data_IF_512674842989
#
_entry.id   IF_512674842989
#
_cell.length_a   1.000
_cell.length_b   1.000
_cell.length_c   1.000
_cell.angle_alpha   90.00
_cell.angle_beta   90.00
_cell.angle_gamma   90.00
#
_symmetry.space_group_name_H-M   'P 1'
#
loop_
_entity.id
_entity.type
_entity.pdbx_description
1 polymer ?
#
# COMPACT_ATOMS: atom_id res chain seq x y z
N UNK A 1 -24.17 -7.18 -8.10
CA UNK A 1 -23.10 -7.54 -8.79
C UNK A 1 -22.46 -8.38 -8.43
N UNK A 2 -21.85 -9.64 -9.08
CA UNK A 2 -21.99 -10.83 -8.66
C UNK A 2 -20.43 -10.64 -9.34
N UNK A 3 -19.52 -11.03 -8.32
CA UNK A 3 -17.64 -11.17 -8.45
C UNK A 3 -17.22 -12.46 -8.56
N UNK A 4 -17.95 -12.90 -8.75
CA UNK A 4 -16.94 -14.65 -8.09
C UNK A 4 -16.28 -14.18 -7.56
N UNK A 5 -14.49 -14.82 -7.51
CA UNK A 5 -13.53 -14.88 -6.78
C UNK A 5 -12.53 -13.70 -6.77
N UNK A 6 -13.02 -12.23 -7.42
CA UNK A 6 -12.09 -11.65 -7.33
C UNK A 6 -11.41 -10.83 -6.04
N UNK A 7 -12.61 -10.75 -5.24
CA UNK A 7 -12.14 -10.39 -3.78
C UNK A 7 -10.34 -11.07 -3.09
N UNK A 8 -10.39 -12.29 -3.68
CA UNK A 8 -9.30 -13.07 -3.32
C UNK A 8 -8.44 -12.47 -3.78
N UNK A 9 -8.25 -12.07 -4.49
CA UNK A 9 -7.10 -11.21 -5.62
C UNK A 9 -6.70 -9.86 -5.23
N UNK A 10 -7.55 -9.23 -5.03
CA UNK A 10 -7.93 -7.55 -4.70
C UNK A 10 -8.12 -7.41 -3.47
N UNK A 11 -7.54 -7.98 -2.39
CA UNK A 11 -7.66 -7.35 -0.73
C UNK A 11 -9.28 -7.83 -0.08
N UNK A 12 -10.02 -8.44 -0.86
CA UNK A 12 -10.58 -9.09 -0.18
C UNK A 12 -12.06 -8.40 0.21
N UNK A 13 -12.47 -7.95 1.05
CA UNK A 13 -13.57 -7.36 2.26
C UNK A 13 -13.22 -5.92 2.06
N UNK A 14 -12.47 -5.56 2.00
CA UNK A 14 -12.12 -4.10 2.05
C UNK A 14 -11.88 -3.18 0.75
N UNK A 15 -11.45 -3.59 -0.07
CA UNK A 15 -11.71 -3.07 -1.36
C UNK A 15 -12.79 -3.46 -1.68
N UNK A 16 -13.63 -4.44 -1.69
CA UNK A 16 -15.43 -4.57 -2.00
C UNK A 16 -15.72 -3.82 -1.35
N UNK A 17 -15.93 -3.05 0.05
CA UNK A 17 -16.78 -2.08 0.64
C UNK A 17 -16.21 -0.54 0.13
N UNK A 18 -15.02 -0.27 -0.04
CA UNK A 18 -13.94 0.61 -0.74
C UNK A 18 -14.34 0.96 -1.95
N UNK A 19 -14.46 0.16 -3.08
CA UNK A 19 -14.29 0.17 -4.51
C UNK A 19 -15.88 -0.01 -4.87
N UNK A 20 -16.31 -1.11 -4.64
CA UNK A 20 -17.54 -1.92 -5.42
C UNK A 20 -18.78 -1.68 -5.32
N UNK A 21 -18.78 -1.39 -3.60
CA UNK A 21 -20.11 -0.79 -2.67
C UNK A 21 -20.95 0.17 -2.78
N UNK A 22 -20.12 1.53 -3.12
CA UNK A 22 -20.29 2.65 -3.62
C UNK A 22 -21.30 2.58 -4.94
N UNK A 23 -20.51 1.82 -5.89
CA UNK A 23 -21.26 1.43 -6.94
C UNK A 23 -22.50 1.12 -7.12
N UNK A 24 -22.86 0.34 -6.36
CA UNK A 24 -24.00 -0.08 -6.30
C UNK A 24 -25.46 0.93 -5.76
N UNK A 25 -26.90 0.84 -6.62
CA UNK A 25 -27.81 1.29 -6.67
C UNK A 25 -28.39 1.59 -5.17
N UNK A 26 -29.05 2.72 -4.88
CA UNK A 26 -29.97 3.01 -3.49
C UNK A 26 -31.18 2.31 -2.93
N UNK A 27 -31.05 1.08 -4.17
CA UNK A 27 -32.37 0.18 -3.86
C UNK A 27 -31.73 -1.16 -2.29
N UNK A 28 -32.98 -1.60 -1.81
CA UNK A 28 -32.58 -2.44 -0.73
C UNK A 28 -32.00 -3.65 -0.89
N UNK A 29 -32.05 -4.09 -2.14
CA UNK A 29 -32.24 -5.34 -2.45
C UNK A 29 -30.65 -5.29 -3.09
N UNK A 30 -29.85 -4.13 -3.27
CA UNK A 30 -28.65 -4.02 -4.03
C UNK A 30 -27.12 -4.21 -3.50
N UNK A 31 -26.70 -5.59 -3.66
CA UNK A 31 -25.39 -6.16 -3.24
C UNK A 31 -24.59 -6.56 -3.61
N UNK A 32 -23.52 -6.65 -2.89
CA UNK A 32 -21.92 -6.95 -4.06
C UNK A 32 -21.81 -8.40 -3.24
N UNK A 33 -21.61 -9.52 -4.17
CA UNK A 33 -21.82 -10.67 -3.95
C UNK A 33 -20.40 -11.20 -4.75
N UNK A 34 -19.56 -12.48 -3.65
CA UNK A 34 -18.52 -12.70 -4.30
C UNK A 34 -18.73 -14.41 -3.34
N UNK A 35 -17.52 -15.37 -3.86
CA UNK A 35 -17.27 -16.60 -3.23
C UNK A 35 -15.92 -16.31 -3.02
N UNK A 36 -14.77 -17.07 -1.99
CA UNK A 36 -13.73 -17.25 -1.75
C UNK A 36 -13.18 -18.64 -2.77
N UNK A 37 -12.82 -18.47 -3.78
CA UNK A 37 -12.34 -20.09 -4.33
C UNK A 37 -10.63 -19.84 -3.94
N UNK A 38 -9.83 -19.43 -3.75
CA UNK A 38 -8.35 -19.25 -4.10
C UNK A 38 -7.84 -19.92 -2.97
N UNK A 39 -8.34 -19.02 -1.87
CA UNK A 39 -7.83 -19.68 -0.42
C UNK A 39 -8.64 -19.75 0.58
N UNK A 40 -9.66 -21.14 -0.01
CA UNK A 40 -10.49 -21.17 1.03
C UNK A 40 -10.17 -22.22 2.34
N UNK A 41 -8.92 -22.82 1.43
CA UNK A 41 -8.16 -23.62 3.30
C UNK A 41 -7.73 -22.47 3.77
N UNK A 42 -7.71 -20.78 4.02
CA UNK A 42 -6.80 -20.75 5.24
C UNK A 42 -7.86 -20.17 6.30
N UNK A 43 -9.27 -20.06 5.55
CA UNK A 43 -10.54 -19.71 7.01
C UNK A 43 -10.78 -20.81 7.81
N UNK A 44 -11.19 -20.34 9.09
CA UNK A 44 -11.69 -21.34 10.03
C UNK A 44 -13.48 -20.53 10.08
N UNK A 45 -13.32 -19.66 9.75
CA UNK A 45 -14.80 -19.12 9.02
C UNK A 45 -14.94 -17.69 8.90
N UNK A 46 -16.03 -17.00 8.38
CA UNK A 46 -16.22 -16.08 7.84
C UNK A 46 -15.44 -14.67 8.91
N UNK A 47 -15.43 -14.83 10.17
CA UNK A 47 -14.72 -13.62 11.20
C UNK A 47 -13.72 -13.88 10.78
N UNK A 48 -12.87 -14.43 10.60
CA UNK A 48 -11.08 -14.75 10.28
C UNK A 48 -10.90 -14.16 8.72
N UNK A 49 -12.31 -14.73 7.89
CA UNK A 49 -11.96 -13.86 6.40
C UNK A 49 -12.00 -12.24 6.89
N UNK A 50 -13.28 -11.53 7.19
CA UNK A 50 -13.64 -10.48 7.63
C UNK A 50 -12.19 -9.70 7.82
N UNK A 51 -11.90 -10.45 9.36
CA UNK A 51 -10.76 -9.56 9.71
C UNK A 51 -9.70 -9.42 9.37
N UNK A 52 -8.93 -10.59 8.42
CA UNK A 52 -8.25 -10.35 7.65
C UNK A 52 -7.71 -9.37 7.32
N UNK A 53 -8.78 -8.78 6.27
CA UNK A 53 -9.12 -8.02 5.25
C UNK A 53 -9.01 -6.71 5.50
N UNK A 54 -9.91 -6.40 6.48
CA UNK A 54 -10.52 -5.30 7.33
C UNK A 54 -9.77 -5.08 8.73
N UNK A 55 -9.01 -6.25 9.36
CA UNK A 55 -8.64 -5.75 11.02
C UNK A 55 -10.20 -5.15 11.49
N UNK A 56 -11.27 -5.75 11.31
CA UNK A 56 -12.25 -5.53 11.79
C UNK A 56 -13.06 -6.81 12.20
N UNK A 57 -14.33 -6.97 13.17
CA UNK A 57 -14.86 -7.70 13.55
C UNK A 57 -16.11 -7.86 13.00
N UNK A 58 -16.57 -8.50 11.65
CA UNK A 58 -18.04 -8.54 10.94
C UNK A 58 -19.27 -7.12 11.85
N UNK A 59 -19.76 -7.38 12.76
CA UNK A 59 -20.20 -6.61 13.87
C UNK A 59 -19.58 -4.92 13.57
N UNK A 60 -18.38 -4.63 13.66
CA UNK A 60 -18.06 -3.34 13.43
C UNK A 60 -17.79 -2.99 11.99
N UNK A 61 -17.63 -3.34 11.05
CA UNK A 61 -18.13 -2.92 9.52
C UNK A 61 -18.76 -1.98 8.97
N UNK A 62 -20.26 -2.17 9.89
CA UNK A 62 -20.66 -1.09 9.71
C UNK A 62 -20.63 0.27 10.44
N UNK A 63 -19.83 0.34 11.25
CA UNK A 63 -19.80 1.66 12.12
C UNK A 63 -18.16 2.07 11.39
N UNK A 64 -17.83 1.46 10.75
CA UNK A 64 -16.06 2.03 10.00
C UNK A 64 -16.02 2.09 8.49
N UNK A 65 -17.00 0.62 8.22
CA UNK A 65 -16.82 1.11 6.24
C UNK A 65 -18.26 2.03 5.67
N UNK A 66 -19.58 1.79 6.47
CA UNK A 66 -20.83 1.93 5.71
C UNK A 66 -21.48 1.04 4.92
N UNK A 67 -20.40 -0.30 5.28
CA UNK A 67 -21.06 -1.48 4.50
C UNK A 67 -21.65 -2.40 5.51
N UNK A 68 -23.04 -3.22 5.57
CA UNK A 68 -23.46 -4.28 6.34
C UNK A 68 -22.92 -5.47 5.25
N UNK A 69 -22.45 -6.97 6.09
CA UNK A 69 -22.03 -7.73 5.55
C UNK A 69 -23.83 -8.71 6.03
N UNK A 70 -24.31 -9.31 4.58
CA UNK A 70 -25.40 -9.83 4.96
C UNK A 70 -24.91 -11.52 5.59
N UNK A 71 -24.27 -12.17 4.49
CA UNK A 71 -23.69 -13.10 4.56
C UNK A 71 -22.18 -13.56 4.47
N UNK A 72 -21.66 -13.79 5.14
CA UNK A 72 -19.59 -14.27 5.18
C UNK A 72 -19.45 -15.57 5.65
N UNK A 73 -19.72 -16.66 4.39
CA UNK A 73 -19.04 -17.71 4.36
C UNK A 73 -17.88 -17.82 3.44
N UNK A 74 -16.99 -18.42 3.98
CA UNK A 74 -15.58 -18.54 3.05
C UNK A 74 -15.84 -19.73 2.00
N UNK A 75 -16.73 -20.58 2.69
CA UNK A 75 -16.97 -21.74 1.53
C UNK A 75 -18.13 -21.65 0.52
N UNK A 76 -18.86 -20.61 0.82
CA UNK A 76 -20.36 -20.37 0.62
C UNK A 76 -20.39 -18.91 -0.08
N UNK A 77 -21.48 -17.84 0.37
CA UNK A 77 -21.30 -16.58 -0.20
C UNK A 77 -20.81 -16.05 0.47
N UNK A 78 -20.37 -14.63 0.53
CA UNK A 78 -19.70 -13.34 1.01
C UNK A 78 -20.87 -12.39 -0.07
N UNK A 79 -22.04 -11.86 1.09
CA UNK A 79 -23.10 -11.06 0.73
C UNK A 79 -22.13 -9.53 1.38
N UNK A 80 -22.07 -8.19 0.42
CA UNK A 80 -22.04 -7.00 0.90
C UNK A 80 -23.36 -6.02 0.74
N UNK A 81 -23.72 -5.81 1.70
CA UNK A 81 -24.62 -4.24 1.23
C UNK A 81 -24.10 -2.97 1.55
N UNK A 82 -24.17 -2.01 1.06
CA UNK A 82 -24.33 -0.30 0.99
C UNK A 82 -25.04 -0.17 2.02
N UNK A 83 -24.76 0.79 3.10
CA UNK A 83 -25.50 1.42 4.22
C UNK A 83 -26.21 2.78 3.50
N UNK A 84 -27.08 3.64 4.17
CA UNK A 84 -27.05 5.00 3.84
C UNK A 84 -25.79 5.99 4.49
N UNK A 85 -25.22 6.71 3.55
CA UNK A 85 -23.96 7.31 3.62
C UNK A 85 -24.45 9.19 3.47
N UNK A 86 -24.09 9.76 4.25
CA UNK A 86 -22.99 9.49 5.25
C UNK A 86 -23.89 9.03 6.35
N UNK A 87 -23.37 8.98 7.40
CA UNK A 87 -23.76 7.95 8.75
C UNK A 87 -24.01 8.58 9.72
N UNK A 88 -24.89 8.96 10.46
CA UNK A 88 -25.10 9.61 11.92
C UNK A 88 -23.39 9.58 12.44
N UNK A 89 -22.94 10.85 13.30
CA UNK A 89 -21.49 10.45 14.11
C UNK A 89 -21.81 9.25 14.89
N UNK A 90 -22.68 9.29 16.13
CA UNK A 90 -23.14 8.55 16.85
C UNK A 90 -23.63 7.15 16.78
N UNK A 91 -23.12 6.76 15.42
CA UNK A 91 -23.56 5.45 15.04
C UNK A 91 -21.99 5.05 14.48
N UNK A 92 -21.05 6.16 14.01
CA UNK A 92 -19.68 5.60 13.54
C UNK A 92 -19.24 5.18 15.06
N UNK A 93 -17.49 4.67 14.26
CA UNK A 93 -16.95 4.69 15.48
C UNK A 93 -15.96 5.69 16.68
N UNK A 94 -15.99 5.46 17.43
CA UNK A 94 -15.10 6.81 18.19
C UNK A 94 -13.72 7.05 17.73
N UNK A 95 -13.56 8.27 17.84
CA UNK A 95 -12.31 8.93 16.98
C UNK A 95 -11.16 8.13 17.50
N UNK A 96 -11.10 7.39 18.78
CA UNK A 96 -10.01 6.70 19.14
C UNK A 96 -9.71 5.41 19.05
N UNK A 97 -10.99 4.80 18.35
CA UNK A 97 -11.28 3.61 17.54
C UNK A 97 -10.89 3.44 16.43
N UNK A 98 -10.89 4.69 15.87
CA UNK A 98 -10.94 5.04 14.27
C UNK A 98 -9.79 5.31 14.32
N UNK A 99 -8.87 6.31 15.19
CA UNK A 99 -7.20 6.30 14.73
C UNK A 99 -6.57 5.21 14.99
N UNK A 100 -6.82 4.60 15.89
CA UNK A 100 -6.30 3.23 15.94
C UNK A 100 -5.91 2.17 14.62
N UNK A 101 -7.56 2.09 14.47
CA UNK A 101 -7.52 1.26 13.64
C UNK A 101 -7.02 1.48 11.98
N UNK A 102 -7.60 2.76 11.81
CA UNK A 102 -6.39 3.33 10.47
C UNK A 102 -4.99 3.44 10.75
N UNK A 103 -4.41 3.28 11.73
CA UNK A 103 -3.21 3.25 12.06
C UNK A 103 -2.34 1.86 11.84
N UNK A 104 -3.36 0.68 12.61
CA UNK A 104 -3.19 -0.71 11.73
C UNK A 104 -3.47 -1.02 10.31
N UNK A 105 -4.31 -0.31 10.11
CA UNK A 105 -4.26 -0.72 8.31
C UNK A 105 -3.47 0.19 7.67
N UNK A 106 -2.49 0.93 7.53
CA UNK A 106 -1.27 1.85 7.33
C UNK A 106 -0.31 0.37 7.41
N UNK A 107 -0.28 0.31 8.80
CA UNK A 107 1.60 -0.53 8.92
C UNK A 107 0.96 -1.51 8.05
N UNK A 108 -0.30 -2.15 8.02
CA UNK A 108 -0.63 -3.86 7.05
C UNK A 108 -0.20 -3.65 5.64
N UNK A 109 -0.93 -2.21 5.46
CA UNK A 109 0.04 -1.90 3.88
C UNK A 109 1.50 -1.27 3.89
N UNK A 110 2.21 -0.88 4.83
CA UNK A 110 3.49 -0.79 4.52
C UNK A 110 3.77 -2.07 4.60
N UNK A 111 3.85 -2.50 6.04
CA UNK A 111 4.19 -4.06 6.33
C UNK A 111 3.25 -5.38 6.26
N UNK A 112 2.80 -5.74 5.41
CA UNK A 112 2.00 -6.70 5.18
C UNK A 112 2.19 -8.25 5.47
N UNK A 113 1.68 -8.98 6.76
CA UNK A 113 2.23 -10.29 7.07
C UNK A 113 2.68 -11.05 6.07
N UNK A 114 3.70 -12.60 6.05
CA UNK A 114 4.16 -13.12 5.28
C UNK A 114 3.11 -14.42 4.77
N UNK A 115 2.50 -14.19 3.24
CA UNK A 115 1.60 -15.27 2.76
C UNK A 115 2.12 -16.39 2.79
N UNK A 116 1.41 -17.26 2.83
CA UNK A 116 1.35 -18.89 2.36
C UNK A 116 2.08 -19.14 1.12
N UNK A 117 3.17 -20.16 0.77
CA UNK A 117 3.31 -20.26 -0.81
C UNK A 117 2.71 -21.80 -0.81
N UNK A 118 2.12 -22.00 -0.10
CA UNK A 118 1.30 -23.03 -0.59
C UNK A 118 -0.12 -22.17 -1.59
N UNK A 119 -0.47 -22.30 -2.65
CA UNK A 119 -1.47 -22.05 -3.73
C UNK A 119 -2.19 -21.49 -2.80
N UNK A 120 -3.20 -22.35 -2.35
CA UNK A 120 -4.60 -23.16 -2.00
C UNK A 120 -5.21 -22.04 -0.22
N UNK A 121 -3.84 -22.01 0.20
CA UNK A 121 -3.54 -21.01 1.22
C UNK A 121 -3.32 -20.02 1.17
N UNK A 122 -3.16 -19.14 0.62
CA UNK A 122 -2.37 -17.63 -0.05
C UNK A 122 -3.27 -16.82 0.07
N UNK A 123 -2.91 -15.63 1.43
CA UNK A 123 -3.89 -14.69 1.52
C UNK A 123 -2.90 -13.45 0.73
N UNK A 124 -3.90 -12.58 -0.34
CA UNK A 124 -3.01 -11.52 -0.87
C UNK A 124 -2.99 -10.30 -0.63
N UNK A 125 -2.34 -9.53 -0.23
CA UNK A 125 -2.29 -8.29 0.43
C UNK A 125 -1.68 -7.33 -1.19
N UNK A 126 -2.64 -6.80 -1.79
CA UNK A 126 -2.34 -6.42 -2.87
C UNK A 126 -2.19 -4.52 -2.86
N UNK A 127 -2.67 -4.09 -1.23
CA UNK A 127 -2.84 -2.85 -1.64
C UNK A 127 -1.68 -1.86 -1.16
N UNK A 128 -1.17 -0.97 -1.60
CA UNK A 128 -0.99 0.06 -1.44
C UNK A 128 -0.61 1.25 -0.99
N UNK A 129 0.26 2.03 -0.73
CA UNK A 129 -0.33 3.79 -0.23
C UNK A 129 -1.62 4.37 -0.74
N UNK A 130 -2.13 3.95 -2.55
CA UNK A 130 -2.44 4.84 -2.75
C UNK A 130 -3.99 4.34 -2.53
N UNK A 131 -4.29 2.98 -2.51
CA UNK A 131 -5.19 2.52 -1.58
C UNK A 131 -5.58 2.72 -0.45
N UNK A 132 -4.64 3.14 0.41
CA UNK A 132 -4.60 3.77 2.09
C UNK A 132 -5.23 5.35 1.91
N UNK A 133 -4.98 6.17 0.45
CA UNK A 133 -5.34 7.02 0.71
C UNK A 133 -7.13 7.38 -0.32
N UNK A 134 -7.19 6.27 -0.82
CA UNK A 134 -8.73 5.90 -1.57
C UNK A 134 -9.37 5.62 -0.39
N UNK A 135 -9.01 4.87 0.87
CA UNK A 135 -9.85 4.29 1.54
C UNK A 135 -10.05 5.65 2.61
N UNK A 136 -8.97 7.07 3.06
CA UNK A 136 -9.67 8.05 3.78
C UNK A 136 -10.67 8.76 3.11
N UNK A 137 -10.81 8.88 1.31
CA UNK A 137 -11.89 9.07 1.01
C UNK A 137 -13.11 8.51 0.87
N UNK A 138 -13.05 7.70 1.30
CA UNK A 138 -13.91 6.62 1.24
C UNK A 138 -14.99 7.14 2.68
N UNK A 139 -13.79 6.29 3.86
CA UNK A 139 -14.33 6.80 5.01
C UNK A 139 -14.72 8.27 5.13
N UNK A 140 -14.24 9.51 4.23
CA UNK A 140 -15.22 10.67 3.77
C UNK A 140 -16.23 10.84 3.93
N UNK A 141 -16.76 9.65 2.97
CA UNK A 141 -18.14 9.48 2.57
C UNK A 141 -18.73 8.85 3.81
N UNK A 142 -18.22 7.71 3.85
CA UNK A 142 -19.30 7.07 5.14
C UNK A 142 -19.70 8.19 6.22
N UNK A 143 -18.99 8.89 6.35
CA UNK A 143 -19.77 10.60 7.29
C UNK A 143 -18.36 10.31 8.82
N UNK A 144 -17.42 10.22 8.71
CA UNK A 144 -16.09 10.57 9.51
C UNK A 144 -15.70 11.86 9.65
N UNK A 145 -16.11 12.57 10.32
CA UNK A 145 -15.37 14.39 10.42
C UNK A 145 -14.07 14.38 9.67
N UNK A 146 -14.19 15.52 8.57
CA UNK A 146 -12.96 15.78 8.24
C UNK A 146 -11.68 16.24 8.61
N UNK A 147 -11.91 17.09 9.94
CA UNK A 147 -10.89 17.64 10.90
C UNK A 147 -9.83 15.73 11.44
N UNK A 148 -10.86 14.88 11.49
CA UNK A 148 -9.90 13.55 11.93
C UNK A 148 -9.59 13.13 11.03
N UNK A 149 -9.73 13.17 9.53
CA UNK A 149 -9.19 12.37 8.42
C UNK A 149 -7.83 13.44 8.28
N UNK A 150 -8.36 14.66 7.95
CA UNK A 150 -6.76 15.90 7.66
C UNK A 150 -6.21 15.48 8.80
N UNK A 151 -6.55 15.64 10.02
CA UNK A 151 -5.49 15.49 11.48
C UNK A 151 -4.61 14.19 11.47
N UNK A 152 -4.76 13.35 10.43
CA UNK A 152 -4.51 11.58 10.55
C UNK A 152 -3.47 11.99 9.39
N UNK A 153 -3.89 12.34 8.16
CA UNK A 153 -2.84 12.60 6.89
C UNK A 153 -2.16 13.28 7.06
N UNK A 154 -2.29 14.54 8.01
CA UNK A 154 -1.56 15.65 7.85
C UNK A 154 0.27 15.09 8.86
N UNK A 155 -0.37 14.06 10.27
CA UNK A 155 0.74 13.50 10.70
C UNK A 155 1.26 12.32 9.94
N UNK A 156 0.67 11.91 9.22
CA UNK A 156 1.41 10.60 8.17
C UNK A 156 2.42 11.54 7.22
N UNK A 157 2.23 12.62 6.48
CA UNK A 157 2.80 13.09 5.32
C UNK A 157 4.26 13.86 5.94
N UNK A 158 3.91 14.76 7.42
CA UNK A 158 4.66 15.51 8.06
C UNK A 158 5.90 14.22 9.09
N UNK A 159 5.25 13.63 9.04
CA UNK A 159 6.35 12.27 10.33
C UNK A 159 6.25 12.81 11.39
N UNK A 160 4.76 12.97 11.76
CA UNK A 160 4.50 12.91 13.19
C UNK A 160 3.54 12.11 13.46
N UNK A 161 3.43 10.87 13.35
CA UNK A 161 2.29 9.99 13.50
C UNK A 161 2.47 9.38 14.93
N UNK A 162 1.75 9.26 16.18
CA UNK A 162 1.90 8.76 17.07
C UNK A 162 0.65 7.83 17.40
N UNK A 163 1.26 6.56 17.43
CA UNK A 163 0.32 5.37 17.60
C UNK A 163 0.76 4.15 18.51
N UNK A 164 0.10 3.64 19.44
CA UNK A 164 0.24 1.86 20.32
C UNK A 164 -0.12 1.00 19.41
N UNK A 165 -0.32 1.07 18.31
CA UNK A 165 -0.82 0.17 16.72
C UNK A 165 1.36 -0.35 16.21
N UNK A 166 0.67 -1.54 15.96
CA UNK A 166 1.99 -2.50 15.58
C UNK A 166 1.87 -3.48 13.89
N UNK A 167 2.68 -3.45 13.55
CA UNK A 167 2.37 -4.24 12.26
C UNK A 167 2.53 -5.65 12.47
N UNK A 168 1.49 -6.71 11.87
CA UNK A 168 1.40 -7.86 12.14
C UNK A 168 2.47 -8.40 11.15
N UNK A 169 3.71 -9.14 11.94
CA UNK A 169 4.96 -9.81 11.06
C UNK A 169 4.78 -11.47 11.29
N UNK A 170 3.67 -11.99 11.45
CA UNK A 170 3.55 -13.35 11.22
C UNK A 170 2.89 -13.72 10.08
N UNK A 171 2.61 -15.25 10.24
CA UNK A 171 2.15 -16.10 8.18
C UNK A 171 0.83 -15.54 8.54
N UNK A 172 0.03 -14.79 7.72
CA UNK A 172 -1.56 -15.06 6.70
C UNK A 172 -2.34 -15.92 7.04
N UNK A 173 -3.23 -15.69 7.71
CA UNK A 173 -4.15 -15.03 7.83
C UNK A 173 -4.29 -14.73 9.39
N UNK A 174 -4.20 -13.10 9.50
CA UNK A 174 -3.82 -12.34 10.52
C UNK A 174 -5.21 -12.82 11.70
N UNK A 175 -4.89 -13.12 12.51
CA UNK A 175 -5.54 -13.89 13.74
C UNK A 175 -6.26 -12.67 14.71
N UNK A 176 -7.49 -13.00 14.82
CA UNK A 176 -7.78 -11.77 15.63
C UNK A 176 -7.97 -11.72 16.56
N UNK A 177 -6.79 -12.34 17.26
CA UNK A 177 -6.09 -11.82 18.78
C UNK A 177 -5.42 -11.01 18.41
N UNK A 178 -4.65 -10.69 17.73
CA UNK A 178 -3.97 -9.18 17.24
C UNK A 178 -4.84 -7.54 17.19
N UNK A 179 -6.28 -8.17 17.41
CA UNK A 179 -6.91 -7.20 17.11
C UNK A 179 -6.91 -6.09 18.48
N UNK A 180 -5.92 -7.03 20.16
CA UNK A 180 -5.99 -6.14 21.08
C UNK A 180 -4.50 -5.89 21.30
N UNK A 181 -3.97 -5.95 20.78
CA UNK A 181 -2.35 -6.33 20.88
C UNK A 181 -2.11 -5.05 21.05
N UNK A 182 -1.63 -3.85 21.63
CA UNK A 182 -1.24 -2.55 21.82
C UNK A 182 0.45 -2.49 22.07
N UNK A 183 0.64 -1.50 22.28
CA UNK A 183 2.29 -1.06 22.53
C UNK A 183 1.88 0.05 22.81
N UNK A 184 2.99 0.65 24.33
CA UNK A 184 2.70 2.01 24.60
C UNK A 184 3.18 3.20 23.20
N UNK A 185 2.43 4.18 23.20
CA UNK A 185 2.04 4.97 22.24
C UNK A 185 3.60 5.76 21.76
N UNK A 186 3.83 5.97 20.73
CA UNK A 186 4.92 6.06 20.22
C UNK A 186 5.18 6.54 18.91
N UNK A 187 6.11 7.50 18.35
CA UNK A 187 5.98 8.00 17.10
C UNK A 187 6.34 7.52 16.28
N UNK A 188 6.26 6.96 15.01
CA UNK A 188 6.87 5.70 13.98
C UNK A 188 7.24 6.84 13.20
N UNK A 189 8.28 6.40 12.27
CA UNK A 189 9.01 6.74 11.29
C UNK A 189 8.33 6.87 10.13
N UNK A 190 7.63 7.47 9.70
CA UNK A 190 7.15 7.46 8.43
C UNK A 190 7.81 7.95 6.69
N UNK A 191 9.13 8.76 7.10
CA UNK A 191 9.91 9.86 6.32
C UNK A 191 9.91 8.47 5.18
N UNK A 192 10.54 7.00 5.38
CA UNK A 192 10.89 6.42 4.31
C UNK A 192 9.60 6.07 3.27
N UNK A 193 8.47 6.37 3.71
CA UNK A 193 7.21 6.87 2.96
C UNK A 193 6.76 7.55 2.00
N UNK A 194 7.89 8.61 2.42
CA UNK A 194 7.29 10.13 1.72
C UNK A 194 7.10 10.25 0.31
N UNK A 195 8.68 9.87 -0.49
CA UNK A 195 8.41 9.71 -2.03
C UNK A 195 6.95 9.49 -2.44
N UNK A 196 6.66 8.08 -2.10
CA UNK A 196 5.19 7.92 -2.17
C UNK A 196 3.94 8.49 -2.29
N UNK A 197 4.06 9.06 -0.56
CA UNK A 197 2.86 9.62 -1.03
C UNK A 197 3.10 11.32 -1.08
N UNK A 198 3.96 11.95 -1.46
CA UNK A 198 4.20 13.21 -2.60
C UNK A 198 3.88 12.81 -3.42
N UNK A 199 4.19 11.99 -4.19
CA UNK A 199 3.77 11.32 -5.58
C UNK A 199 2.28 10.92 -5.92
N UNK A 200 1.75 10.53 -4.87
CA UNK A 200 0.20 10.25 -4.55
C UNK A 200 -0.66 11.46 -4.59
N UNK A 201 -0.29 12.21 -3.76
CA UNK A 201 -1.22 13.55 -3.90
C UNK A 201 -0.33 14.62 -4.42
N UNK A 202 0.39 14.83 -4.63
CA UNK A 202 0.72 15.48 -5.98
C UNK A 202 -0.05 15.58 -6.95
N UNK A 203 -0.36 14.59 -7.46
CA UNK A 203 -1.93 14.16 -8.10
C UNK A 203 -2.92 13.73 -7.85
N UNK A 204 -3.63 13.57 -6.68
CA UNK A 204 -5.08 13.45 -5.98
C UNK A 204 -4.89 14.46 -4.49
N UNK A 205 -4.56 15.56 -4.22
CA UNK A 205 -4.55 16.38 -3.43
C UNK A 205 -5.91 17.22 -3.70
N UNK A 206 -6.40 17.86 -4.58
CA UNK A 206 -7.32 18.12 -4.78
C UNK A 206 -8.42 17.46 -5.14
N UNK A 207 -8.78 16.00 -5.37
CA UNK A 207 -9.84 15.22 -5.09
C UNK A 207 -10.28 15.09 -3.68
N UNK A 208 -9.31 15.57 -2.57
CA UNK A 208 -9.77 15.12 -1.25
C UNK A 208 -10.15 16.48 -0.74
N UNK A 209 -11.73 15.66 0.07
CA UNK A 209 -12.66 16.14 0.30
C UNK A 209 -12.55 16.87 1.93
N UNK A 210 -11.01 17.27 2.31
CA UNK A 210 -10.88 17.73 3.21
C UNK A 210 -9.52 18.20 3.41
N UNK A 211 -9.12 19.43 3.79
CA UNK A 211 -8.17 19.82 3.68
C UNK A 211 -6.72 19.04 4.22
N UNK A 212 -5.60 19.12 4.02
CA UNK A 212 -4.26 18.69 4.69
C UNK A 212 -3.22 19.39 4.30
N UNK A 213 -2.19 19.70 5.43
CA UNK A 213 -0.57 20.45 6.11
C UNK A 213 -0.06 19.74 4.95
N UNK A 214 0.86 20.39 4.03
CA UNK A 214 1.94 19.69 3.39
C UNK A 214 2.88 20.22 4.02
N UNK A 215 4.48 18.92 4.10
CA UNK A 215 5.79 19.95 4.42
C UNK A 215 6.09 20.67 3.06
N UNK A 216 7.00 21.78 3.68
CA UNK A 216 7.77 22.19 3.14
C UNK A 216 8.66 21.54 1.64
N UNK A 217 8.51 21.98 0.80
CA UNK A 217 9.36 21.68 -0.29
C UNK A 217 8.82 19.57 -0.93
N UNK A 218 7.36 20.07 -0.45
CA UNK A 218 6.62 18.54 -0.94
C UNK A 218 5.97 18.92 -2.15
N UNK A 219 6.19 18.25 -3.34
CA UNK A 219 5.29 18.47 -4.42
C UNK A 219 4.29 18.31 -4.27
N UNK A 220 3.45 19.51 -5.38
CA UNK A 220 2.38 19.10 -4.90
C UNK A 220 1.09 19.54 -6.19
N UNK A 221 2.17 19.82 -7.32
CA UNK A 221 1.57 19.71 -9.17
C UNK A 221 2.13 18.32 -9.55
N UNK A 222 1.09 17.81 -10.16
CA UNK A 222 1.54 16.82 -11.65
C UNK A 222 2.90 16.86 -12.39
N UNK A 223 2.61 18.36 -12.87
CA UNK A 223 3.99 18.43 -13.68
C UNK A 223 5.52 18.72 -12.49
N UNK A 224 5.35 18.54 -11.34
CA UNK A 224 6.55 18.30 -10.58
C UNK A 224 7.14 16.76 -10.60
N UNK A 225 6.14 16.05 -10.99
CA UNK A 225 6.02 14.26 -11.08
C UNK A 225 6.92 13.89 -12.43
N UNK A 226 7.82 12.82 -12.19
CA UNK A 226 8.33 12.37 -13.63
C UNK A 226 7.98 10.95 -13.41
N UNK A 227 7.88 10.08 -14.32
CA UNK A 227 8.24 8.69 -14.95
C UNK A 227 9.82 8.59 -14.92
N UNK A 228 10.59 7.19 -14.12
CA UNK A 228 11.69 6.77 -14.37
C UNK A 228 11.55 5.63 -14.65
N UNK A 229 12.68 5.06 -15.44
CA UNK A 229 12.77 3.69 -15.60
C UNK A 229 14.37 3.40 -15.46
N UNK A 230 14.57 2.02 -15.33
CA UNK A 230 16.05 1.86 -15.64
C UNK A 230 15.82 0.12 -16.26
N UNK A 231 16.35 -0.19 -17.16
CA UNK A 231 16.72 -1.34 -17.31
C UNK A 231 17.24 -3.00 -16.88
N UNK A 232 16.31 -3.62 -16.37
CA UNK A 232 16.68 -4.52 -15.66
C UNK A 232 16.26 -5.79 -16.29
N UNK A 233 17.68 -6.15 -17.13
CA UNK A 233 17.57 -7.90 -17.91
C UNK A 233 17.14 -8.57 -16.91
N UNK A 234 16.69 -10.20 -17.53
CA UNK A 234 16.28 -10.93 -16.55
C UNK A 234 17.60 -11.53 -15.73
N UNK A 235 19.07 -11.48 -16.29
CA UNK A 235 20.32 -12.04 -15.52
C UNK A 235 20.93 -11.05 -14.43
N UNK A 236 20.36 -10.14 -14.04
CA UNK A 236 20.18 -9.23 -12.79
C UNK A 236 19.67 -9.76 -11.35
N UNK A 237 18.61 -10.72 -11.85
CA UNK A 237 17.80 -10.90 -11.02
C UNK A 237 19.06 -12.43 -9.91
N UNK A 238 18.52 -12.75 -8.76
CA UNK A 238 18.92 -13.94 -8.51
C UNK A 238 17.98 -15.41 -8.80
N UNK A 239 18.63 -16.07 -9.09
CA UNK A 239 17.86 -17.69 -8.98
C UNK A 239 16.93 -17.98 -8.97
N UNK A 240 16.25 -17.33 -7.52
CA UNK A 240 14.90 -17.80 -7.31
C UNK A 240 14.02 -17.30 -7.77
N UNK A 241 13.82 -15.85 -8.35
CA UNK A 241 13.31 -14.71 -9.47
C UNK A 241 13.77 -14.91 -10.28
N UNK A 242 14.66 -15.20 -11.26
CA UNK A 242 14.78 -15.57 -12.43
C UNK A 242 13.89 -16.65 -13.24
N UNK A 243 13.96 -17.53 -11.89
CA UNK A 243 13.79 -19.04 -11.74
C UNK A 243 12.40 -19.40 -12.09
N UNK A 244 11.51 -18.04 -11.55
CA UNK A 244 10.24 -17.85 -11.19
C UNK A 244 9.47 -19.41 -10.05
N UNK A 245 10.63 -19.57 -8.89
CA UNK A 245 10.54 -20.15 -7.77
C UNK A 245 9.22 -19.71 -6.96
N UNK A 246 8.87 -18.81 -7.12
CA UNK A 246 7.87 -17.56 -6.79
C UNK A 246 6.92 -17.13 -7.41
N UNK A 247 6.01 -17.36 -7.74
CA UNK A 247 5.06 -16.68 -8.50
C UNK A 247 4.88 -15.45 -9.14
N UNK A 248 4.81 -15.27 -10.63
CA UNK A 248 5.30 -13.97 -10.76
C UNK A 248 4.21 -13.09 -11.13
N UNK A 249 3.19 -13.64 -10.47
CA UNK A 249 1.90 -13.26 -11.07
C UNK A 249 0.91 -12.25 -9.35
N UNK A 250 2.09 -12.27 -8.11
CA UNK A 250 1.42 -11.66 -7.16
C UNK A 250 2.02 -10.13 -7.08
N UNK A 251 1.33 -9.03 -6.61
CA UNK A 251 1.77 -7.94 -6.25
C UNK A 251 2.28 -7.74 -5.16
N UNK A 252 3.53 -8.33 -4.84
CA UNK A 252 4.32 -8.21 -4.01
C UNK A 252 5.51 -7.57 -4.29
N UNK A 253 5.71 -6.33 -5.03
CA UNK A 253 7.01 -5.94 -5.56
C UNK A 253 6.69 -4.64 -5.19
N UNK A 254 7.90 -3.81 -4.43
CA UNK A 254 8.00 -2.78 -4.67
C UNK A 254 9.61 -1.89 -4.59
N UNK A 255 9.78 -0.64 -4.15
CA UNK A 255 10.90 -0.05 -5.04
C UNK A 255 11.65 0.39 -3.64
N UNK A 256 12.75 -0.32 -3.33
CA UNK A 256 13.84 0.15 -1.85
C UNK A 256 15.08 1.16 -2.13
N UNK A 257 14.62 2.45 -2.42
CA UNK A 257 15.87 3.16 -2.17
C UNK A 257 16.68 3.69 -1.25
N UNK A 258 17.69 3.71 -1.26
CA UNK A 258 18.82 3.73 -0.08
C UNK A 258 20.23 4.78 -0.94
N UNK A 259 20.73 5.22 0.63
CA UNK A 259 22.44 5.48 0.43
C UNK A 259 23.23 4.74 0.36
N UNK A 260 24.07 3.88 -0.31
CA UNK A 260 25.17 2.77 0.03
C UNK A 260 26.01 3.40 1.27
N UNK A 261 26.03 2.58 2.12
CA UNK A 261 26.68 2.67 3.40
C UNK A 261 26.78 1.35 4.22
N UNK A 262 26.53 0.93 5.93
CA UNK A 262 26.68 0.25 6.16
C UNK A 262 25.64 -0.78 6.53
N UNK A 263 24.38 -0.21 5.55
CA UNK A 263 23.42 -1.12 5.44
C UNK A 263 23.10 -1.94 3.82
N UNK A 264 22.91 -3.47 3.97
CA UNK A 264 22.62 -3.97 2.47
C UNK A 264 20.94 -3.79 2.43
N UNK A 265 20.95 -3.78 1.37
CA UNK A 265 19.79 -4.01 0.36
C UNK A 265 18.42 -4.97 1.26
N UNK A 266 19.15 -6.27 1.32
CA UNK A 266 18.57 -7.61 2.19
C UNK A 266 18.71 -6.98 3.66
N UNK A 267 19.09 -6.52 4.44
CA UNK A 267 19.25 -5.65 5.47
C UNK A 267 18.05 -4.68 5.92
N UNK A 268 17.71 -3.97 4.88
CA UNK A 268 16.39 -2.97 4.83
C UNK A 268 15.30 -3.54 4.59
N UNK A 269 15.79 -4.85 3.66
CA UNK A 269 14.35 -5.40 3.18
C UNK A 269 13.78 -6.16 4.28
N UNK A 270 14.71 -7.29 5.19
CA UNK A 270 14.20 -7.69 6.15
C UNK A 270 13.82 -7.11 7.50
N UNK A 271 14.01 -5.90 7.43
CA UNK A 271 14.20 -5.10 8.83
C UNK A 271 13.29 -3.70 8.39
N UNK A 272 12.05 -4.05 7.57
CA UNK A 272 11.15 -2.57 6.81
C UNK A 272 10.50 -2.78 8.59
N UNK A 273 10.22 -3.71 9.75
CA UNK A 273 9.98 -3.12 10.89
C UNK A 273 10.52 -1.90 11.79
N UNK A 274 11.74 -2.36 11.80
CA UNK A 274 12.89 -1.76 12.24
C UNK A 274 12.87 0.29 11.69
N UNK A 275 12.88 -0.02 10.43
CA UNK A 275 12.69 1.08 9.77
C UNK A 275 11.53 2.23 9.89
N UNK A 276 9.74 1.03 10.31
CA UNK A 276 8.63 1.84 10.67
C UNK A 276 9.15 2.56 12.78
N UNK A 277 10.06 2.15 12.87
CA UNK A 277 10.42 2.05 14.27
C UNK A 277 11.71 3.20 14.46
N UNK A 278 11.76 3.41 13.73
CA UNK A 278 13.05 4.76 13.22
C UNK A 278 14.55 4.13 13.86
N UNK A 279 14.84 2.90 13.70
CA UNK A 279 15.69 1.94 14.71
C UNK A 279 16.83 2.09 13.46
N UNK A 280 16.72 2.15 12.11
CA UNK A 280 17.23 1.86 10.75
C UNK A 280 16.64 2.88 10.03
N UNK A 281 17.72 3.41 9.45
CA UNK A 281 17.64 4.32 7.96
C UNK A 281 16.98 5.68 8.58
N UNK A 282 17.02 5.81 9.69
CA UNK A 282 16.53 6.72 10.05
C UNK A 282 16.55 8.10 9.66
N UNK A 283 17.98 8.36 9.43
CA UNK A 283 18.43 10.15 9.09
C UNK A 283 18.09 10.01 7.06
N UNK A 284 16.81 9.75 6.99
CA UNK A 284 16.21 10.13 5.92
C UNK A 284 17.04 9.57 4.87
N UNK A 285 18.13 8.46 5.02
CA UNK A 285 19.18 7.51 3.87
C UNK A 285 18.29 6.30 3.46
N UNK A 286 16.56 6.16 3.46
CA UNK A 286 16.08 5.50 3.11
C UNK A 286 14.64 5.62 2.07
N UNK A 287 13.93 5.49 1.06
CA UNK A 287 12.73 5.66 0.99
C UNK A 287 12.40 3.84 0.26
N UNK A 288 10.79 4.15 -0.01
CA UNK A 288 10.40 3.10 -0.16
C UNK A 288 9.12 3.10 -0.48
N UNK A 289 9.08 2.37 -1.99
CA UNK A 289 7.91 2.77 -3.04
C UNK A 289 6.89 1.37 -2.73
N UNK A 290 5.47 1.34 -2.19
CA UNK A 290 4.97 -0.09 -2.38
C UNK A 290 4.32 -0.26 -3.78
N UNK A 291 3.93 1.20 -4.56
CA UNK A 291 3.63 1.16 -5.97
C UNK A 291 4.30 1.42 -6.73
N UNK A 292 4.41 0.33 -7.68
CA UNK A 292 5.14 0.52 -8.56
C UNK A 292 4.41 0.21 -9.91
N UNK A 293 5.05 1.38 -11.25
CA UNK A 293 4.17 1.47 -12.33
C UNK A 293 4.62 0.21 -13.44
N UNK A 294 5.09 0.07 -13.27
CA UNK A 294 5.99 -1.39 -14.10
C UNK A 294 7.17 -2.02 -13.85
N UNK A 295 6.83 -3.04 -13.43
CA UNK A 295 7.61 -4.29 -13.22
C UNK A 295 7.52 -5.77 -14.20
N UNK A 296 8.46 -5.50 -14.99
CA UNK A 296 8.73 -6.55 -16.22
C UNK A 296 9.82 -7.04 -16.61
N UNK A 297 10.07 -8.19 -16.08
CA UNK A 297 10.95 -8.85 -16.03
C UNK A 297 11.58 -9.98 -17.21
N UNK A 298 10.62 -9.83 -18.24
CA UNK A 298 10.34 -10.65 -19.89
C UNK A 298 10.89 -9.52 -20.50
N UNK A 299 10.56 -8.35 -20.41
CA UNK A 299 11.55 -7.34 -21.39
C UNK A 299 12.19 -6.09 -20.91
N UNK A 300 12.31 -6.80 -19.63
CA UNK A 300 14.22 -6.21 -18.52
C UNK A 300 13.33 -4.69 -18.06
N UNK A 301 12.25 -4.04 -17.50
CA UNK A 301 11.85 -2.96 -17.33
C UNK A 301 11.56 -2.86 -16.22
N UNK A 302 11.80 -2.13 -15.36
CA UNK A 302 11.22 -1.35 -14.53
C UNK A 302 11.02 0.56 -14.29
N UNK A 303 9.55 0.56 -14.42
CA UNK A 303 8.98 2.23 -14.03
C UNK A 303 8.69 2.76 -12.90
N UNK A 304 9.07 3.99 -12.29
CA UNK A 304 8.03 4.11 -11.28
C UNK A 304 8.13 5.77 -11.50
N UNK A 305 6.84 6.81 -10.51
CA UNK A 305 6.78 7.71 -10.73
C UNK A 305 7.63 8.50 -9.33
N UNK A 306 7.95 9.61 -9.30
CA UNK A 306 8.68 10.58 -8.44
C UNK A 306 9.20 11.85 -8.92
N UNK A 307 8.76 12.91 -7.70
CA UNK A 307 9.67 13.62 -7.79
C UNK A 307 10.78 14.70 -8.64
N UNK A 308 10.80 15.52 -9.28
CA UNK A 308 11.69 15.43 -9.84
C UNK A 308 12.82 15.97 -9.40
N UNK A 309 12.71 16.92 -8.57
CA UNK A 309 13.72 16.93 -7.30
C UNK A 309 14.21 16.22 -6.22
N UNK A 310 13.64 15.70 -5.89
CA UNK A 310 13.82 14.00 -5.26
C UNK A 310 14.72 13.39 -6.05
N UNK A 311 14.30 13.06 -7.21
CA UNK A 311 15.77 12.12 -7.84
C UNK A 311 16.49 13.31 -8.51
N UNK A 312 16.52 14.39 -8.29
CA UNK A 312 17.85 15.02 -8.72
C UNK A 312 18.95 15.56 -7.42
N UNK A 313 18.37 15.24 -5.92
CA UNK A 313 18.72 14.87 -4.51
C UNK A 313 19.50 13.21 -4.72
N UNK A 314 18.72 12.55 -4.95
CA UNK A 314 19.38 11.09 -4.86
C UNK A 314 20.83 10.79 -6.35
N UNK A 315 19.92 11.37 -7.25
CA UNK A 315 21.40 11.42 -8.04
C UNK A 315 22.75 12.23 -7.53
N UNK A 316 22.65 13.34 -6.73
CA UNK A 316 23.26 14.02 -6.66
C UNK A 316 24.10 13.55 -5.23
N UNK A 317 23.12 12.48 -4.76
CA UNK A 317 23.80 12.13 -3.17
C UNK A 317 24.42 10.70 -3.28
N UNK A 318 24.37 10.54 -4.63
CA UNK A 318 24.93 8.77 -4.89
C UNK A 318 24.24 7.85 -4.50
N UNK A 319 22.69 7.91 -3.86
CA UNK A 319 21.43 6.76 -3.52
C UNK A 319 21.77 5.57 -4.91
N UNK A 320 21.25 4.62 -4.59
CA UNK A 320 20.76 3.25 -5.33
C UNK A 320 19.42 2.52 -5.24
N UNK A 321 18.77 1.83 -6.12
CA UNK A 321 17.45 1.81 -5.84
C UNK A 321 17.66 0.03 -5.81
N UNK A 322 16.83 -1.18 -5.69
CA UNK A 322 16.77 -2.23 -5.19
C UNK A 322 15.23 -2.52 -5.18
N UNK A 323 14.67 -3.57 -6.27
CA UNK A 323 13.08 -4.13 -5.76
C UNK A 323 13.55 -5.10 -4.83
N UNK A 324 12.86 -5.05 -3.54
CA UNK A 324 12.52 -6.35 -2.47
C UNK A 324 11.07 -6.54 -3.02
N UNK A 325 10.73 -7.69 -2.54
CA UNK A 325 9.78 -8.62 -2.34
C UNK A 325 9.34 -9.07 -1.01
N UNK A 326 8.23 -8.45 -0.72
CA UNK A 326 7.59 -8.31 0.78
C UNK A 326 7.04 -9.52 0.94
N UNK A 327 7.03 -11.02 0.06
CA UNK A 327 6.41 -11.83 0.49
C UNK A 327 7.85 -12.31 1.08
N UNK A 328 9.16 -12.50 0.70
CA UNK A 328 10.13 -13.02 1.08
C UNK A 328 11.42 -12.19 1.92
N UNK A 329 10.96 -10.52 2.22
CA UNK A 329 11.69 -9.76 2.77
C UNK A 329 13.03 -9.39 2.15
N UNK A 330 13.42 -9.66 0.91
CA UNK A 330 14.44 -9.63 0.42
C UNK A 330 14.53 -8.91 -0.74
N UNK A 331 15.79 -8.63 -1.30
CA UNK A 331 16.16 -8.09 -2.54
C UNK A 331 16.33 -9.05 -3.45
N UNK A 332 15.44 -9.08 -4.98
CA UNK A 332 15.11 -9.84 -5.80
C UNK A 332 16.54 -9.65 -7.19
N UNK A 333 17.47 -9.06 -6.91
CA UNK A 333 18.68 -8.67 -8.00
C UNK A 333 19.75 -8.48 -6.80
N UNK A 334 21.13 -8.78 -7.97
CA UNK A 334 22.15 -9.09 -7.16
C UNK A 334 22.72 -7.91 -6.67
N UNK A 335 22.81 -7.02 -7.74
CA UNK A 335 22.96 -5.58 -7.19
C UNK A 335 22.08 -4.50 -7.26
N UNK A 336 22.01 -3.43 -6.98
CA UNK A 336 21.62 -2.33 -6.91
C UNK A 336 21.60 -1.79 -8.19
N UNK A 337 20.68 -0.71 -8.65
CA UNK A 337 20.05 -0.69 -10.02
C UNK A 337 20.78 1.19 -9.28
N UNK A 338 22.06 2.05 -10.07
CA UNK A 338 23.10 2.84 -9.83
C UNK A 338 21.75 4.20 -10.30
N UNK A 339 21.77 5.37 -9.80
CA UNK A 339 21.14 6.86 -10.06
C UNK A 339 21.54 6.97 -11.68
N UNK A 340 22.38 6.46 -11.76
CA UNK A 340 23.37 6.96 -13.32
C UNK A 340 22.38 6.12 -14.58
N UNK A 341 22.03 4.98 -14.19
CA UNK A 341 20.79 4.11 -15.10
C UNK A 341 19.36 4.74 -14.98
N UNK A 342 18.86 5.65 -14.05
CA UNK A 342 17.77 5.90 -14.01
C UNK A 342 17.38 7.22 -15.25
N UNK A 343 16.48 6.47 -16.19
CA UNK A 343 16.33 7.43 -17.27
C UNK A 343 15.05 7.82 -17.21
N UNK A 344 14.90 8.83 -17.59
CA UNK A 344 13.39 10.20 -17.08
C UNK A 344 12.94 10.06 -18.50
N UNK A 345 12.14 9.05 -18.41
CA UNK A 345 10.37 8.97 -19.50
C UNK A 345 9.76 9.94 -19.91
N UNK A 346 9.58 11.13 -19.31
CA UNK A 346 8.88 12.19 -19.77
C UNK A 346 9.03 12.45 -21.11
N UNK A 347 7.81 12.83 -21.60
CA UNK A 347 7.59 13.37 -23.30
C UNK A 347 8.71 14.26 -23.21
N UNK A 348 9.25 15.13 -22.00
CA UNK A 348 10.24 16.17 -22.58
C UNK A 348 11.28 15.84 -22.62
N UNK A 349 11.74 15.12 -21.94
CA UNK A 349 12.94 14.36 -21.80
C UNK A 349 13.02 13.31 -22.96
N UNK A 350 11.63 12.49 -23.74
CA UNK A 350 11.82 11.97 -24.90
C UNK A 350 12.18 12.86 -26.01
N UNK A 351 11.36 13.62 -25.94
CA UNK A 351 12.00 14.74 -27.51
C UNK A 351 12.93 15.14 -27.27
N UNK A 352 13.86 15.91 -26.38
CA UNK A 352 15.61 16.54 -25.99
C UNK A 352 16.11 15.14 -26.59
N UNK A 353 16.21 13.71 -26.08
CA UNK A 353 17.11 13.26 -26.64
C UNK A 353 16.57 12.53 -27.89
N UNK A 354 15.53 12.71 -28.73
CA UNK A 354 15.23 12.63 -29.93
C UNK A 354 16.00 13.89 -30.83
N UNK A 355 15.74 14.79 -30.68
CA UNK A 355 16.87 16.09 -30.94
C UNK A 355 18.69 15.97 -30.77
N UNK A 356 18.72 15.44 -29.88
CA UNK A 356 20.27 15.16 -29.76
C UNK A 356 20.56 13.94 -30.74
N UNK A 357 19.63 13.14 -30.77
CA UNK A 357 20.18 11.66 -31.66
C UNK A 357 20.06 12.20 -33.05
N UNK A 358 18.88 13.09 -33.54
CA UNK A 358 18.87 13.88 -34.92
C UNK A 358 19.65 14.95 -34.68
N UNK A 359 20.87 15.19 -34.37
CA UNK A 359 21.79 16.17 -34.26
C UNK A 359 23.32 15.77 -34.32
N UNK A 360 23.55 14.48 -34.14
CA UNK A 360 24.64 13.45 -34.51
C UNK A 360 24.38 12.85 -35.60
#
# INVERSE_FOLDING_TARGET
MWLSNIPDYTHGLLNTAVYLAPSLDDETDATVAANCLVNTGSWRNGDEFCYNYTLLLTADVPRFLGCRIMEIDPWGLILLRRLPTPRPLHELASFEEFNYWLAKMLFCTLIPGTPSHVPIERVNYPNNLKAFVDLLIHLHRVGFPAHWLSGILTAIVSDNLYSGATPYLGSLPIPSSERTKQVPRRKVNLRPWQAELENILAVSHEALAFPVTFPVGFALSPEEISFYSVEAPRHLFKYTTAANFYSPFISVMGLLFFKPGAQSADQLAANVQDILEGKMGANGTVQILTMVDTFDIQNGKIQWAMSREKVRMMRAEGWVMTPPRFDTCGSVVYQPFLTRSWVDDSWEAQFERALHAAAI
#
